data_IF_997267190657
#
_entry.id   IF_997267190657
#
_cell.length_a   1.000
_cell.length_b   1.000
_cell.length_c   1.000
_cell.angle_alpha   90.00
_cell.angle_beta   90.00
_cell.angle_gamma   90.00
#
_symmetry.space_group_name_H-M   'P 1'
#
loop_
_entity.id
_entity.type
_entity.pdbx_description
1 polymer ?
#
# COMPACT_ATOMS: atom_id res chain seq x y z
N UNK A 1 -4.73 -3.83 17.04
CA UNK A 1 -5.48 -4.51 16.19
C UNK A 1 -4.58 -4.34 14.58
N UNK A 2 -4.06 -4.77 14.37
CA UNK A 2 -3.45 -4.82 12.97
C UNK A 2 -3.85 -5.60 12.05
N UNK A 3 -4.57 -4.93 10.45
CA UNK A 3 -4.84 -5.29 9.47
C UNK A 3 -4.92 -6.57 8.76
N UNK A 4 -5.40 -7.27 8.14
CA UNK A 4 -5.54 -8.46 7.28
C UNK A 4 -4.04 -8.21 6.22
N UNK A 5 -3.98 -7.77 5.99
CA UNK A 5 -3.01 -7.01 4.60
C UNK A 5 -1.87 -6.75 5.16
N UNK A 6 -0.66 -7.58 5.11
CA UNK A 6 0.52 -7.17 5.83
C UNK A 6 1.14 -6.97 4.17
N UNK A 7 1.82 -6.05 3.99
CA UNK A 7 2.65 -5.95 2.47
C UNK A 7 3.49 -6.72 2.63
N UNK A 8 4.13 -8.05 1.47
CA UNK A 8 4.90 -9.16 1.49
C UNK A 8 6.09 -8.05 1.40
N UNK A 9 6.29 -7.04 0.73
CA UNK A 9 7.50 -5.71 1.07
C UNK A 9 8.02 -5.48 2.12
N UNK A 10 9.28 -5.23 2.97
CA UNK A 10 10.13 -4.37 3.08
C UNK A 10 10.14 -3.41 3.07
N UNK A 11 9.73 -2.01 3.90
CA UNK A 11 9.84 -0.88 2.78
C UNK A 11 10.40 0.35 3.82
N UNK A 12 10.01 1.51 3.20
CA UNK A 12 10.39 2.72 3.82
C UNK A 12 9.63 3.14 5.36
N UNK A 13 8.34 2.34 6.18
CA UNK A 13 8.23 2.56 7.14
C UNK A 13 9.13 3.04 8.30
N UNK A 14 8.25 3.72 9.43
CA UNK A 14 8.86 3.64 10.20
C UNK A 14 8.62 2.83 11.70
N UNK A 15 7.33 2.13 11.22
CA UNK A 15 7.18 0.40 12.07
C UNK A 15 8.56 -0.42 11.71
N UNK A 16 8.92 -0.66 12.90
CA UNK A 16 9.77 -2.01 13.14
C UNK A 16 9.18 -3.47 12.72
N UNK A 17 9.60 -3.87 11.88
CA UNK A 17 9.61 -4.80 11.37
C UNK A 17 9.85 -6.23 12.07
N UNK A 18 11.55 -6.31 11.62
CA UNK A 18 11.93 -7.65 11.87
C UNK A 18 13.60 -7.61 12.33
N UNK A 19 14.52 -8.20 12.44
CA UNK A 19 16.15 -8.06 12.22
C UNK A 19 16.06 -9.19 11.08
N UNK A 20 16.92 -8.90 10.22
CA UNK A 20 17.83 -10.25 9.33
C UNK A 20 18.66 -9.83 9.49
N UNK A 21 19.70 -11.09 9.24
CA UNK A 21 21.12 -11.38 8.77
C UNK A 21 21.68 -10.01 7.64
N UNK A 22 22.69 -9.52 7.68
CA UNK A 22 23.60 -9.03 6.79
C UNK A 22 24.05 -10.46 5.91
N UNK A 23 23.71 -9.76 4.70
CA UNK A 23 24.45 -10.83 3.18
C UNK A 23 24.90 -9.50 2.66
N UNK A 24 26.37 -10.06 2.09
CA UNK A 24 27.03 -9.21 0.97
C UNK A 24 26.10 -8.65 0.02
N UNK A 25 26.28 -7.56 -0.42
CA UNK A 25 24.94 -6.84 -1.03
C UNK A 25 24.04 -6.26 -0.50
N UNK A 26 24.07 -6.12 0.80
CA UNK A 26 22.76 -5.24 1.38
C UNK A 26 23.59 -4.19 1.31
N UNK A 27 22.40 -3.08 1.77
CA UNK A 27 23.09 -1.42 2.16
C UNK A 27 23.93 -1.56 3.77
N UNK A 28 24.80 -1.34 3.68
CA UNK A 28 25.07 -0.60 5.66
C UNK A 28 24.58 0.04 6.09
N UNK A 29 23.79 1.08 5.14
CA UNK A 29 22.77 1.80 6.33
C UNK A 29 21.73 1.76 7.04
N UNK A 30 21.10 0.12 6.36
CA UNK A 30 20.29 -0.13 7.50
C UNK A 30 20.89 -1.29 8.68
N UNK A 31 21.79 -1.07 9.14
CA UNK A 31 22.67 -2.27 10.02
C UNK A 31 21.83 -1.13 11.46
N UNK A 32 21.74 -2.43 12.02
CA UNK A 32 21.78 -1.84 13.83
C UNK A 32 22.91 -1.65 14.47
N UNK A 33 23.30 -0.89 14.74
CA UNK A 33 24.51 -0.53 15.46
C UNK A 33 24.77 -0.86 16.19
N UNK A 34 23.33 -0.86 17.65
CA UNK A 34 23.18 -0.46 18.77
C UNK A 34 23.39 -2.14 19.38
N UNK A 35 22.99 -3.04 17.94
CA UNK A 35 22.96 -4.56 18.44
C UNK A 35 24.29 -5.09 18.23
N UNK A 36 25.11 -4.66 16.83
CA UNK A 36 26.34 -4.87 16.35
C UNK A 36 27.07 -4.37 18.18
N UNK A 37 26.97 -3.28 18.58
CA UNK A 37 27.55 -3.12 19.63
C UNK A 37 27.72 -4.03 20.95
N UNK A 38 26.50 -4.70 21.00
CA UNK A 38 26.27 -5.79 22.15
C UNK A 38 26.42 -7.32 21.68
N UNK A 39 26.28 -7.55 20.90
CA UNK A 39 26.42 -8.85 20.13
C UNK A 39 27.51 -9.21 19.02
N UNK A 40 28.03 -8.50 18.57
CA UNK A 40 29.09 -8.62 17.49
C UNK A 40 28.55 -8.81 16.27
N UNK A 41 27.17 -9.16 16.01
CA UNK A 41 26.74 -9.32 14.89
C UNK A 41 25.87 -8.11 14.14
N UNK A 42 26.66 -8.67 12.69
CA UNK A 42 26.04 -7.34 11.58
C UNK A 42 24.15 -8.20 11.91
N UNK A 43 23.12 -6.87 11.94
CA UNK A 43 21.97 -7.28 11.59
C UNK A 43 21.08 -6.13 11.30
N UNK A 44 20.71 -6.40 10.21
CA UNK A 44 19.55 -5.58 9.23
C UNK A 44 18.55 -5.21 10.05
N UNK A 45 18.25 -3.71 10.37
CA UNK A 45 16.87 -3.42 10.66
C UNK A 45 15.50 -3.08 9.43
N UNK A 46 14.93 -3.77 9.81
CA UNK A 46 13.66 -4.00 8.50
C UNK A 46 12.59 -3.72 9.06
N UNK A 47 12.22 -2.37 8.03
CA UNK A 47 10.45 -1.93 8.49
C UNK A 47 9.44 -2.51 7.78
N UNK A 48 8.37 -2.31 8.00
CA UNK A 48 7.03 -2.89 7.39
C UNK A 48 6.97 -1.86 5.94
N UNK A 49 6.62 -2.56 5.28
CA UNK A 49 6.04 -1.93 3.56
C UNK A 49 4.64 -1.34 4.31
N UNK A 50 4.39 0.28 4.17
CA UNK A 50 3.32 0.62 4.14
C UNK A 50 2.18 0.62 2.76
N UNK A 51 1.72 -0.21 2.17
CA UNK A 51 1.02 -0.17 0.95
C UNK A 51 -0.26 0.81 0.77
N UNK A 52 0.68 1.88 0.33
CA UNK A 52 -0.39 2.89 0.13
C UNK A 52 -1.02 2.87 -1.26
N UNK A 53 -2.40 2.43 -1.08
CA UNK A 53 -2.80 2.39 -2.39
C UNK A 53 -3.37 3.83 -3.08
N UNK A 54 -2.98 4.27 -4.09
CA UNK A 54 -3.70 5.70 -4.46
C UNK A 54 -4.46 5.52 -5.81
N UNK A 55 -5.65 5.63 -5.99
CA UNK A 55 -6.49 5.09 -7.08
C UNK A 55 -7.06 6.69 -7.80
N UNK A 56 -7.28 6.86 -8.66
CA UNK A 56 -7.87 7.90 -9.37
C UNK A 56 -9.12 7.25 -10.60
N UNK A 57 -10.12 8.09 -9.77
CA UNK A 57 -11.28 7.64 -11.07
C UNK A 57 -11.60 9.28 -12.21
N UNK A 58 -11.44 8.44 -13.35
CA UNK A 58 -11.29 9.74 -14.67
C UNK A 58 -12.81 8.89 -15.62
N UNK A 59 -13.75 10.39 -15.55
CA UNK A 59 -14.94 10.13 -16.03
C UNK A 59 -15.44 11.29 -17.23
N UNK A 60 -16.12 11.24 -17.97
CA UNK A 60 -16.13 11.63 -18.91
C UNK A 60 -17.68 12.45 -18.90
N UNK A 61 -17.63 13.86 -18.96
CA UNK A 61 -19.15 14.84 -18.24
C UNK A 61 -19.94 15.24 -19.89
N UNK A 62 -19.10 14.83 -21.16
CA UNK A 62 -20.06 15.51 -22.12
C UNK A 62 -21.59 14.88 -22.24
N UNK A 63 -22.23 15.47 -23.16
CA UNK A 63 -23.70 15.06 -23.31
C UNK A 63 -24.15 14.00 -23.46
N UNK A 64 -23.18 12.96 -24.08
CA UNK A 64 -23.12 11.68 -23.83
C UNK A 64 -23.97 10.56 -23.05
N UNK A 65 -23.47 11.37 -22.01
CA UNK A 65 -23.70 10.43 -20.77
C UNK A 65 -24.76 10.86 -19.95
N UNK A 66 -25.87 11.56 -20.56
CA UNK A 66 -27.05 11.79 -20.06
C UNK A 66 -28.10 11.79 -20.92
N UNK A 67 -27.85 10.74 -21.67
CA UNK A 67 -28.40 9.87 -22.56
C UNK A 67 -28.61 8.87 -22.78
N UNK A 68 -29.88 7.56 -23.15
CA UNK A 68 -30.95 8.04 -23.10
C UNK A 68 -31.74 8.19 -21.74
N UNK A 69 -32.50 9.30 -21.75
CA UNK A 69 -33.69 9.45 -20.19
C UNK A 69 -33.74 8.71 -19.08
N UNK A 70 -34.08 7.42 -19.58
CA UNK A 70 -34.50 6.49 -19.24
C UNK A 70 -33.44 5.98 -17.84
N UNK A 71 -32.70 5.81 -18.83
CA UNK A 71 -31.78 4.70 -17.88
C UNK A 71 -29.91 5.28 -18.46
N UNK A 72 -29.88 6.76 -17.10
CA UNK A 72 -29.00 7.53 -17.25
C UNK A 72 -27.57 6.99 -17.07
N UNK A 73 -26.40 6.82 -17.86
CA UNK A 73 -25.46 6.68 -17.61
C UNK A 73 -24.69 6.96 -16.44
N UNK A 74 -24.82 8.30 -15.81
CA UNK A 74 -24.23 8.88 -15.22
C UNK A 74 -24.78 7.73 -13.50
N UNK A 75 -25.81 7.34 -13.27
CA UNK A 75 -26.46 6.36 -12.51
C UNK A 75 -25.50 5.08 -12.18
N UNK A 76 -25.08 4.55 -13.66
CA UNK A 76 -24.88 3.16 -13.68
C UNK A 76 -22.93 3.40 -13.56
N UNK A 77 -22.33 4.87 -13.64
CA UNK A 77 -20.91 5.12 -13.18
C UNK A 77 -20.86 5.62 -11.82
N UNK A 78 -22.52 6.22 -10.91
CA UNK A 78 -22.03 6.08 -9.98
C UNK A 78 -22.36 5.11 -9.23
N UNK A 79 -22.89 4.24 -9.50
CA UNK A 79 -23.01 2.45 -8.87
C UNK A 79 -21.56 1.83 -8.96
N UNK A 80 -21.04 2.13 -9.81
CA UNK A 80 -19.66 1.25 -10.75
C UNK A 80 -18.84 1.93 -9.34
N UNK A 81 -18.63 3.39 -9.29
CA UNK A 81 -17.63 3.92 -8.46
C UNK A 81 -17.84 3.30 -6.90
N UNK A 82 -18.91 3.50 -6.49
CA UNK A 82 -19.09 3.11 -5.29
C UNK A 82 -19.01 1.63 -4.97
N UNK A 83 -19.08 0.98 -5.97
CA UNK A 83 -18.57 -0.35 -5.74
C UNK A 83 -17.27 -0.83 -5.16
N UNK A 84 -16.60 -0.15 -6.47
CA UNK A 84 -15.24 -0.22 -6.96
C UNK A 84 -14.65 0.30 -5.38
N UNK A 85 -15.02 1.80 -4.88
CA UNK A 85 -14.96 2.00 -3.81
C UNK A 85 -14.16 1.58 -2.62
N UNK A 86 -15.48 0.92 -2.24
CA UNK A 86 -16.08 -0.17 -1.26
C UNK A 86 -14.88 -1.69 -1.34
N UNK A 87 -14.74 -1.79 -2.77
CA UNK A 87 -13.79 -3.45 -2.75
C UNK A 87 -12.75 -2.49 -2.98
N UNK A 88 -11.82 -1.49 -3.19
CA UNK A 88 -10.42 -0.77 -2.69
C UNK A 88 -10.35 -0.79 -1.27
N UNK A 89 -11.68 -0.55 -0.18
CA UNK A 89 -11.53 -0.43 1.16
C UNK A 89 -10.92 -1.76 1.93
N UNK A 90 -11.62 -3.22 1.07
CA UNK A 90 -11.56 -3.95 1.93
C UNK A 90 -10.16 -4.97 1.58
N UNK A 91 -9.74 -4.11 0.58
CA UNK A 91 -8.54 -4.26 -0.21
C UNK A 91 -6.99 -3.86 0.77
N UNK A 92 -7.56 -2.66 2.20
CA UNK A 92 -6.92 -2.34 2.67
C UNK A 92 -6.74 -3.00 4.19
#
# INVERSE_FOLDING_TARGET
>A
MTGLHKSPDFGYSVEFAQHRAYVPGDSPKHIDWSVLAKTDKYLLKQYEAESNLRTYFILDSSASMQLPTSDSKWMKVVKLLTLIGTLLQKQR
#
